data_IF_418130200614
#
_entry.id   IF_418130200614
#
_cell.length_a   1.000
_cell.length_b   1.000
_cell.length_c   1.000
_cell.angle_alpha   90.00
_cell.angle_beta   90.00
_cell.angle_gamma   90.00
#
_symmetry.space_group_name_H-M   'P 1'
#
loop_
_entity.id
_entity.type
_entity.pdbx_description
1 polymer ?
#
# COMPACT_ATOMS: atom_id res chain seq x y z
N UNK A 1 -0.98 13.94 -12.23
CA UNK A 1 0.46 13.49 -12.60
C UNK A 1 0.65 12.51 -12.34
N UNK A 2 1.35 11.69 -11.16
CA UNK A 2 1.32 10.55 -10.73
C UNK A 2 0.10 9.42 -10.36
N UNK A 3 -0.86 10.32 -10.03
CA UNK A 3 -2.13 9.29 -10.21
C UNK A 3 -2.83 8.93 -11.52
N UNK A 4 -3.00 10.31 -12.30
CA UNK A 4 -3.36 10.09 -13.84
C UNK A 4 -2.34 9.20 -14.57
N UNK A 5 -1.08 9.29 -14.09
CA UNK A 5 0.21 7.90 -14.92
C UNK A 5 -0.49 6.28 -14.22
N UNK A 6 -0.57 6.36 -13.23
CA UNK A 6 -1.03 4.92 -12.63
C UNK A 6 -2.83 4.28 -13.52
N UNK A 7 -3.70 5.49 -13.61
CA UNK A 7 -4.74 5.00 -14.06
C UNK A 7 -4.71 4.85 -15.87
N UNK A 8 -3.68 5.59 -16.35
CA UNK A 8 -3.27 5.49 -17.76
C UNK A 8 -2.23 4.08 -18.23
N UNK A 9 -1.52 3.88 -17.28
CA UNK A 9 -1.03 2.77 -17.73
C UNK A 9 -1.60 1.16 -17.28
N UNK A 10 -2.24 1.83 -15.94
CA UNK A 10 -3.08 0.37 -15.72
C UNK A 10 -2.29 -1.21 -15.34
N UNK A 11 -1.07 -0.69 -14.54
CA UNK A 11 -0.66 -2.00 -13.72
C UNK A 11 -1.04 -3.03 -13.00
N UNK A 12 -1.14 -4.19 -13.46
CA UNK A 12 -1.63 -5.18 -13.07
C UNK A 12 -1.05 -5.73 -11.34
N UNK A 13 -0.11 -5.45 -11.46
CA UNK A 13 1.09 -5.13 -10.08
C UNK A 13 1.84 -3.75 -9.84
N UNK A 14 1.67 -3.57 -8.66
CA UNK A 14 2.61 -2.59 -8.41
C UNK A 14 3.82 -3.44 -7.40
N UNK A 15 4.90 -2.89 -7.75
CA UNK A 15 6.18 -3.42 -7.21
C UNK A 15 6.99 -2.33 -6.38
N UNK A 16 7.91 -2.55 -5.56
CA UNK A 16 8.70 -1.49 -5.12
C UNK A 16 9.46 -2.03 -3.83
N UNK A 17 10.16 -1.39 -2.98
CA UNK A 17 10.73 -1.50 -1.67
C UNK A 17 10.35 -0.69 -0.52
N UNK A 18 9.33 -1.08 0.09
CA UNK A 18 8.87 -0.90 1.17
C UNK A 18 7.76 0.47 1.09
N UNK A 19 7.40 -0.33 -0.25
CA UNK A 19 5.92 0.77 -0.69
C UNK A 19 4.34 0.33 0.22
N UNK A 20 4.57 -0.54 1.12
CA UNK A 20 3.41 -0.83 1.84
C UNK A 20 3.27 -0.15 3.36
N UNK A 21 4.45 0.17 3.35
CA UNK A 21 5.02 0.89 4.60
C UNK A 21 5.32 1.96 5.00
N UNK A 22 5.81 2.88 3.42
CA UNK A 22 6.08 4.00 3.84
C UNK A 22 5.14 5.19 2.35
N UNK A 23 5.37 4.14 1.36
CA UNK A 23 5.47 5.39 0.01
C UNK A 23 4.11 5.24 -0.06
N UNK A 24 2.81 4.39 -0.32
CA UNK A 24 1.52 4.94 -0.06
C UNK A 24 0.87 5.44 0.92
N UNK A 25 1.22 4.98 2.71
CA UNK A 25 0.76 5.51 3.32
C UNK A 25 1.23 7.07 3.58
N UNK A 26 2.14 7.39 3.17
CA UNK A 26 2.71 8.70 3.26
C UNK A 26 1.61 9.52 2.00
N UNK A 27 1.73 8.89 0.89
CA UNK A 27 1.22 9.80 -0.25
C UNK A 27 0.01 9.55 -0.38
N UNK A 28 -0.57 8.63 0.76
CA UNK A 28 -2.69 9.17 1.20
C UNK A 28 -2.61 9.85 1.81
N UNK A 29 -1.96 10.04 3.01
CA UNK A 29 -1.75 11.01 4.35
C UNK A 29 -1.44 12.09 3.89
N UNK A 30 0.01 12.84 2.97
CA UNK A 30 0.07 13.79 2.26
C UNK A 30 -0.91 14.33 1.35
N UNK A 31 -1.58 13.32 0.80
CA UNK A 31 -2.84 13.75 0.02
C UNK A 31 -4.01 14.66 0.50
N UNK A 32 -4.18 13.79 1.66
CA UNK A 32 -5.23 14.34 2.43
C UNK A 32 -5.07 15.70 3.23
N UNK A 33 -4.16 15.63 3.99
CA UNK A 33 -3.11 17.28 4.39
C UNK A 33 -3.65 18.23 3.16
N UNK A 34 -3.29 18.07 2.04
CA UNK A 34 -3.22 18.98 1.02
C UNK A 34 -4.91 19.13 0.68
N UNK A 35 -6.08 17.87 0.97
CA UNK A 35 -7.24 18.22 0.28
C UNK A 35 -7.22 17.99 -0.92
N UNK A 36 -6.56 16.72 -1.42
CA UNK A 36 -6.48 16.39 -3.11
C UNK A 36 -7.36 15.10 -2.45
N UNK A 37 -8.76 15.25 -2.90
CA UNK A 37 -9.67 14.34 -2.98
C UNK A 37 -9.61 13.16 -4.00
N UNK A 38 -9.23 13.25 -4.69
CA UNK A 38 -9.14 12.22 -6.03
C UNK A 38 -8.03 11.57 -5.78
N UNK A 39 -6.46 11.95 -5.15
CA UNK A 39 -5.51 10.94 -5.22
C UNK A 39 -5.63 9.14 -4.30
N UNK A 40 -6.38 9.26 -3.17
CA UNK A 40 -6.61 8.36 -2.55
C UNK A 40 -7.44 7.36 -3.89
N UNK A 41 -7.95 7.60 -4.95
CA UNK A 41 -9.04 6.63 -5.74
C UNK A 41 -7.65 5.93 -6.73
N UNK A 42 -6.72 4.87 -6.58
CA UNK A 42 -5.66 4.49 -7.22
C UNK A 42 -6.19 2.91 -7.67
N UNK A 43 -7.39 2.37 -7.27
CA UNK A 43 -7.83 1.37 -7.69
C UNK A 43 -8.51 0.62 -8.89
N UNK A 44 -9.12 -0.02 -9.78
CA UNK A 44 -9.53 -0.14 -10.83
C UNK A 44 -11.18 -0.07 -10.15
N UNK A 45 -11.87 -0.19 -9.24
CA UNK A 45 -13.15 -0.19 -8.49
C UNK A 45 -13.40 1.08 -8.30
N UNK A 46 -14.23 1.47 -9.35
CA UNK A 46 -15.14 2.72 -9.33
C UNK A 46 -15.74 3.46 -7.80
N UNK A 47 -15.44 4.80 -6.87
CA UNK A 47 -15.61 4.78 -5.84
C UNK A 47 -14.86 4.46 -4.74
N UNK A 48 -14.02 3.82 -5.39
CA UNK A 48 -13.41 2.81 -4.13
C UNK A 48 -11.79 3.45 -3.80
N UNK A 49 -11.79 3.83 -2.30
CA UNK A 49 -10.60 4.77 -2.06
C UNK A 49 -9.43 3.83 -1.15
N UNK A 50 -8.12 3.77 -1.81
CA UNK A 50 -7.43 3.04 -0.60
C UNK A 50 -6.98 3.34 0.84
N UNK A 51 -7.53 2.19 1.58
CA UNK A 51 -7.69 1.68 2.84
C UNK A 51 -6.22 1.62 3.32
N UNK A 52 -5.77 2.35 3.89
CA UNK A 52 -4.83 2.27 5.18
C UNK A 52 -4.94 1.62 6.33
N UNK A 53 -4.71 0.06 6.71
CA UNK A 53 -5.17 0.14 7.99
C UNK A 53 -4.11 -0.44 8.65
N UNK A 54 -3.61 -0.23 9.62
CA UNK A 54 -3.00 -0.33 10.94
C UNK A 54 -3.44 -1.94 11.32
N UNK A 55 -2.75 -2.53 11.41
CA UNK A 55 -2.63 -4.18 11.86
C UNK A 55 -1.14 -4.81 12.83
N UNK A 56 -2.26 -5.29 13.77
CA UNK A 56 -0.91 -5.61 14.63
C UNK A 56 -0.86 -7.06 14.91
N UNK A 57 -0.26 -7.54 14.55
CA UNK A 57 0.38 -8.91 14.69
C UNK A 57 0.87 -9.18 15.65
N UNK A 58 0.33 -10.45 16.48
CA UNK A 58 1.23 -11.22 18.08
C UNK A 58 0.93 -12.25 17.80
N UNK A 59 2.28 -12.99 18.30
CA UNK A 59 2.51 -14.25 18.62
C UNK A 59 3.53 -15.02 19.41
N UNK A 60 3.48 -16.16 19.49
CA UNK A 60 4.53 -16.15 21.33
C UNK A 60 6.18 -17.04 20.08
N UNK A 61 6.00 -16.51 19.28
CA UNK A 61 7.38 -17.14 17.99
C UNK A 61 7.73 -16.00 17.35
N UNK A 62 6.82 -14.62 16.85
CA UNK A 62 7.41 -13.80 15.89
C UNK A 62 7.10 -12.13 16.83
N UNK A 63 6.53 -12.77 18.03
CA UNK A 63 6.38 -11.07 18.84
C UNK A 63 5.47 -10.30 18.37
N UNK A 64 4.86 -8.99 18.99
CA UNK A 64 4.05 -8.26 18.33
C UNK A 64 4.79 -7.80 17.31
N UNK A 65 4.15 -7.13 16.27
CA UNK A 65 4.37 -6.75 14.91
C UNK A 65 3.30 -5.67 14.66
N UNK A 66 3.63 -4.49 14.66
CA UNK A 66 2.91 -3.47 14.04
C UNK A 66 2.95 -3.63 12.41
N UNK A 67 2.24 -3.49 11.61
CA UNK A 67 2.18 -3.56 10.07
C UNK A 67 1.21 -2.55 9.61
N UNK A 68 0.98 -1.96 8.41
CA UNK A 68 0.37 -1.24 7.75
C UNK A 68 0.39 -2.24 6.76
N UNK A 69 -1.02 -2.32 6.81
CA UNK A 69 -2.18 -2.52 5.50
C UNK A 69 -2.48 -1.82 4.27
N UNK A 70 -2.00 -1.38 2.78
CA UNK A 70 -2.58 -0.91 1.87
C UNK A 70 -3.34 -1.85 1.17
N UNK A 71 -4.98 -0.92 0.83
CA UNK A 71 -5.30 -2.08 0.31
C UNK A 71 -5.72 -1.26 -1.30
N UNK A 72 -5.46 -1.24 -2.64
CA UNK A 72 -5.77 -1.19 -3.70
C UNK A 72 -6.42 -2.24 -4.76
N UNK A 73 -7.63 -1.77 -4.50
CA UNK A 73 -8.40 -2.67 -5.19
C UNK A 73 -8.61 -3.41 -6.44
N UNK A 74 -8.80 -4.13 -7.23
CA UNK A 74 -8.20 -4.64 -8.17
C UNK A 74 -6.76 -4.66 -8.72
N UNK A 75 -5.74 -4.25 -8.06
CA UNK A 75 -4.63 -4.25 -8.42
C UNK A 75 -3.66 -4.70 -7.05
N UNK A 76 -2.41 -5.91 -7.64
CA UNK A 76 -1.50 -6.50 -6.91
C UNK A 76 -0.64 -6.00 -5.85
N UNK A 77 -0.30 -6.04 -5.32
CA UNK A 77 1.11 -5.18 -4.29
C UNK A 77 2.13 -6.11 -3.86
N UNK A 78 3.67 -6.11 -4.35
CA UNK A 78 4.46 -6.73 -4.36
C UNK A 78 5.26 -6.07 -3.29
N UNK A 79 5.53 -5.85 -2.49
CA UNK A 79 6.38 -5.39 -1.80
C UNK A 79 7.91 -6.12 -1.39
N UNK A 80 9.22 -5.95 -2.42
CA UNK A 80 10.41 -6.78 -1.80
C UNK A 80 10.98 -6.82 -0.65
N UNK A 81 11.13 -5.43 0.27
CA UNK A 81 11.31 -5.48 1.24
C UNK A 81 10.60 -6.73 2.25
N UNK A 82 9.02 -6.72 2.42
CA UNK A 82 7.95 -7.99 3.07
C UNK A 82 8.80 -9.17 2.43
N UNK A 83 9.10 -9.78 1.38
CA UNK A 83 9.66 -10.75 0.55
C UNK A 83 10.78 -10.97 1.31
N UNK A 84 11.99 -9.92 1.35
CA UNK A 84 13.10 -10.72 1.66
C UNK A 84 13.08 -10.89 3.28
N UNK A 85 12.11 -10.03 3.68
CA UNK A 85 11.97 -10.70 5.85
C UNK A 85 11.59 -11.92 5.81
N UNK A 86 10.80 -12.32 4.91
CA UNK A 86 10.02 -13.58 4.92
C UNK A 86 10.85 -14.97 4.94
N UNK A 87 11.69 -14.91 3.39
CA UNK A 87 12.53 -15.70 3.01
C UNK A 87 14.12 -15.39 4.35
N UNK A 88 14.33 -14.71 4.73
CA UNK A 88 14.86 -14.84 5.91
C UNK A 88 14.59 -15.58 7.13
N UNK A 89 13.23 -16.26 7.27
CA UNK A 89 12.59 -16.52 8.14
C UNK A 89 11.95 -17.70 8.11
N UNK A 90 12.40 -18.14 6.42
CA UNK A 90 11.76 -19.07 6.13
C UNK A 90 12.78 -20.56 5.89
#
# INVERSE_FOLDING_TARGET
MLQDFIREVDPDIIIGYNICKFDLPYLIERAEALKIAEFPILGRIRNSRVRVKDTTFSSRQYGTRESKEVTVEGRVQFDLLQVQFDKLFS
#
